data_IF_383831480799
#
_entry.id   IF_383831480799
#
_cell.length_a   1.000
_cell.length_b   1.000
_cell.length_c   1.000
_cell.angle_alpha   90.00
_cell.angle_beta   90.00
_cell.angle_gamma   90.00
#
_symmetry.space_group_name_H-M   'P 1'
#
loop_
_entity.id
_entity.type
_entity.pdbx_description
1 polymer ?
#
# COMPACT_ATOMS: atom_id res chain seq x y z
N UNK A 1 -30.77 -11.77 11.76
CA UNK A 1 -30.01 -10.91 10.66
C UNK A 1 -28.71 -9.98 11.01
N UNK A 2 -27.56 -10.15 11.20
CA UNK A 2 -26.74 -9.54 11.52
C UNK A 2 -26.43 -8.18 10.84
N UNK A 3 -26.89 -6.79 11.22
CA UNK A 3 -26.52 -5.82 10.91
C UNK A 3 -25.66 -5.18 10.49
N UNK A 4 -25.38 -5.23 8.98
CA UNK A 4 -24.21 -4.62 8.70
C UNK A 4 -23.93 -2.94 9.22
N UNK A 5 -22.45 -3.43 9.95
CA UNK A 5 -22.21 -1.84 10.73
C UNK A 5 -21.88 -1.33 9.32
N UNK A 6 -22.42 -0.04 8.79
CA UNK A 6 -22.30 1.14 7.93
C UNK A 6 -21.34 1.89 8.23
N UNK A 7 -20.46 2.00 7.74
CA UNK A 7 -19.02 2.82 7.75
C UNK A 7 -19.29 4.05 7.23
N UNK A 8 -19.01 5.25 8.16
CA UNK A 8 -19.29 6.62 8.09
C UNK A 8 -18.60 6.97 7.08
N UNK A 9 -18.38 7.67 6.41
CA UNK A 9 -17.82 8.55 4.90
C UNK A 9 -16.79 8.73 5.56
N UNK A 10 -16.09 9.42 6.75
CA UNK A 10 -14.76 9.61 7.02
C UNK A 10 -13.83 8.34 7.48
N UNK A 11 -14.99 6.97 8.34
CA UNK A 11 -14.54 6.13 8.07
C UNK A 11 -13.54 5.13 6.55
N UNK A 12 -14.61 5.41 5.89
CA UNK A 12 -14.29 4.84 4.41
C UNK A 12 -12.99 5.64 3.93
N UNK A 13 -13.11 7.05 4.04
CA UNK A 13 -12.18 7.63 3.39
C UNK A 13 -10.71 7.66 4.62
N UNK A 14 -10.60 7.31 5.80
CA UNK A 14 -9.53 7.10 6.30
C UNK A 14 -9.25 5.83 6.28
N UNK A 15 -9.91 4.39 6.03
CA UNK A 15 -10.19 3.49 5.47
C UNK A 15 -9.08 3.36 3.98
N UNK A 16 -10.09 3.78 3.18
CA UNK A 16 -8.78 3.96 1.63
C UNK A 16 -7.74 4.52 1.90
N UNK A 17 -7.08 5.77 2.48
CA UNK A 17 -5.83 6.45 2.71
C UNK A 17 -4.85 5.31 3.45
N UNK A 18 -5.67 4.18 4.68
CA UNK A 18 -4.63 3.12 5.24
C UNK A 18 -4.60 1.98 4.57
N UNK A 19 -5.16 1.81 3.70
CA UNK A 19 -4.74 0.75 2.67
C UNK A 19 -4.13 1.16 1.47
N UNK A 20 -4.04 1.95 0.84
CA UNK A 20 -3.19 3.21 0.30
C UNK A 20 -1.50 3.26 0.51
N UNK A 21 -1.65 3.05 1.67
CA UNK A 21 -0.69 3.46 2.81
C UNK A 21 0.77 4.01 2.17
N UNK A 22 0.78 5.41 2.14
CA UNK A 22 1.51 6.06 1.05
C UNK A 22 3.11 5.95 1.71
N UNK A 23 3.34 6.18 2.80
CA UNK A 23 4.22 5.97 3.39
C UNK A 23 4.87 4.64 2.77
N UNK A 24 4.39 3.44 2.73
CA UNK A 24 4.97 2.29 2.26
C UNK A 24 4.98 1.99 0.92
N UNK A 25 3.70 2.64 0.41
CA UNK A 25 4.09 3.25 -1.05
C UNK A 25 5.49 3.91 -1.65
N UNK A 26 6.09 4.98 -1.00
CA UNK A 26 7.14 5.56 -0.63
C UNK A 26 8.59 4.54 -0.86
N UNK A 27 8.11 3.66 0.32
CA UNK A 27 8.97 2.55 0.56
C UNK A 27 9.64 1.52 -0.69
N UNK A 28 8.84 1.14 -1.16
CA UNK A 28 8.45 0.44 -2.42
C UNK A 28 9.49 1.22 -3.47
N UNK A 29 8.92 2.06 -4.10
CA UNK A 29 9.20 2.98 -5.35
C UNK A 29 10.86 3.90 -5.34
N UNK A 30 10.72 4.55 -4.23
CA UNK A 30 11.43 5.40 -4.12
C UNK A 30 13.19 5.05 -4.49
N UNK A 31 13.75 3.92 -3.43
CA UNK A 31 14.78 3.36 -4.43
C UNK A 31 15.00 3.11 -6.08
N UNK A 32 14.31 2.41 -6.77
CA UNK A 32 13.60 2.11 -7.71
C UNK A 32 13.86 3.20 -8.67
N UNK A 33 12.85 3.81 -8.64
CA UNK A 33 12.96 5.60 -8.58
C UNK A 33 14.16 6.59 -8.87
N UNK A 34 14.52 6.54 -7.69
CA UNK A 34 16.48 7.59 -7.53
C UNK A 34 17.13 6.86 -8.99
N UNK A 35 17.11 5.45 -8.94
CA UNK A 35 18.18 4.51 -9.10
C UNK A 35 18.07 4.76 -11.14
N UNK A 36 16.38 4.78 -11.43
CA UNK A 36 16.10 5.10 -12.81
C UNK A 36 16.10 6.64 -13.63
N UNK A 37 15.35 7.59 -12.73
CA UNK A 37 15.06 9.15 -12.82
C UNK A 37 15.99 9.86 -12.06
N UNK A 38 16.91 9.60 -11.18
CA UNK A 38 17.38 10.54 -10.29
C UNK A 38 16.97 11.51 -10.20
N UNK A 39 17.45 12.71 -10.26
CA UNK A 39 17.02 13.98 -10.20
C UNK A 39 15.61 14.51 -10.80
N UNK A 40 15.09 13.20 -11.61
CA UNK A 40 14.01 13.73 -12.18
C UNK A 40 12.33 12.93 -11.74
N UNK A 41 12.86 12.49 -10.70
CA UNK A 41 12.11 11.04 -9.80
C UNK A 41 10.63 11.83 -9.75
N UNK A 42 10.88 13.38 -9.19
CA UNK A 42 9.50 13.77 -8.73
C UNK A 42 8.36 14.00 -9.95
N UNK A 43 8.57 14.22 -11.44
CA UNK A 43 8.49 14.34 -12.33
C UNK A 43 7.93 12.65 -13.12
N UNK A 44 8.61 11.83 -12.48
CA UNK A 44 7.90 10.53 -13.12
C UNK A 44 6.84 9.95 -11.71
N UNK A 45 7.00 10.69 -10.94
CA UNK A 45 5.60 10.51 -9.69
C UNK A 45 4.34 10.99 -10.02
N UNK A 46 4.80 12.32 -10.46
CA UNK A 46 3.67 13.36 -11.32
C UNK A 46 3.31 12.65 -12.56
N UNK A 47 3.47 12.43 -12.55
CA UNK A 47 3.41 11.56 -14.61
C UNK A 47 2.77 10.25 -13.98
N UNK A 48 3.13 9.31 -13.41
CA UNK A 48 2.48 7.92 -12.34
C UNK A 48 1.12 8.36 -11.62
N UNK A 49 1.09 9.91 -10.72
CA UNK A 49 0.05 9.81 -10.37
C UNK A 49 -1.01 10.43 -11.21
N UNK A 50 -0.71 11.11 -12.79
CA UNK A 50 -1.54 11.36 -13.37
C UNK A 50 -2.92 9.87 -14.34
N UNK A 51 -1.44 9.38 -14.25
CA UNK A 51 -2.06 8.07 -14.51
C UNK A 51 -3.03 7.23 -14.00
N UNK A 52 -2.65 7.13 -12.37
CA UNK A 52 -3.35 6.46 -11.70
C UNK A 52 -4.62 7.29 -11.16
N UNK A 53 -4.91 8.59 -11.28
CA UNK A 53 -6.19 9.52 -11.82
C UNK A 53 -7.14 9.21 -12.43
N UNK A 54 -6.54 8.93 -13.54
CA UNK A 54 -7.54 8.35 -14.84
C UNK A 54 -8.40 7.23 -14.29
N UNK A 55 -7.70 6.21 -13.81
CA UNK A 55 -7.68 4.70 -13.49
C UNK A 55 -9.02 5.18 -12.45
N UNK A 56 -8.57 5.84 -11.06
CA UNK A 56 -9.65 6.06 -10.54
C UNK A 56 -10.72 6.86 -10.77
N UNK A 57 -10.70 7.56 -11.64
CA UNK A 57 -11.91 8.33 -12.10
C UNK A 57 -12.94 6.89 -13.05
N UNK A 58 -12.45 6.38 -13.59
CA UNK A 58 -12.98 5.46 -14.14
C UNK A 58 -13.51 3.91 -13.27
N UNK A 59 -12.81 3.95 -12.02
CA UNK A 59 -13.51 2.96 -11.33
C UNK A 59 -14.59 3.20 -10.58
N UNK A 60 -14.37 5.03 -9.91
CA UNK A 60 -15.35 5.72 -9.28
C UNK A 60 -16.85 5.95 -10.00
N UNK A 61 -16.89 5.84 -11.18
CA UNK A 61 -17.89 5.96 -12.30
C UNK A 61 -18.72 4.72 -12.45
N UNK A 62 -17.71 4.08 -12.55
CA UNK A 62 -18.06 2.33 -12.30
C UNK A 62 -18.52 1.72 -11.36
N UNK A 63 -18.13 2.00 -10.38
CA UNK A 63 -19.04 1.81 -8.66
C UNK A 63 -20.37 2.78 -8.86
N UNK A 64 -20.40 3.61 -9.09
CA UNK A 64 -21.78 3.88 -9.09
C UNK A 64 -22.70 3.34 -9.97
N UNK A 65 -22.20 2.87 -10.97
CA UNK A 65 -23.08 2.06 -11.82
C UNK A 65 -23.37 0.17 -11.49
N UNK A 66 -22.93 -0.19 -10.98
CA UNK A 66 -22.13 -2.06 -10.54
C UNK A 66 -22.20 -1.32 -9.11
N UNK A 67 -22.89 -1.19 -8.31
CA UNK A 67 -23.04 -1.55 -6.68
C UNK A 67 -22.94 -3.09 -6.24
N UNK A 68 -21.51 -2.93 -5.41
CA UNK A 68 -21.29 -4.74 -4.94
C UNK A 68 -19.77 -4.26 -4.58
N UNK A 69 -19.35 -5.78 -3.78
CA UNK A 69 -18.06 -6.13 -3.55
C UNK A 69 -17.05 -6.51 -4.44
N UNK A 70 -17.61 -6.62 -5.59
CA UNK A 70 -16.70 -7.12 -7.07
C UNK A 70 -15.74 -6.46 -7.17
N UNK A 71 -15.57 -5.23 -6.99
CA UNK A 71 -14.46 -4.41 -7.96
C UNK A 71 -14.37 -4.78 -9.23
N UNK A 72 -12.88 -5.17 -9.49
CA UNK A 72 -12.39 -5.08 -11.13
C UNK A 72 -13.07 -6.38 -11.94
N UNK A 73 -13.50 -7.23 -11.23
CA UNK A 73 -14.03 -8.93 -11.25
C UNK A 73 -15.58 -8.40 -11.96
N UNK A 74 -15.85 -7.61 -10.83
CA UNK A 74 -17.87 -7.85 -11.45
C UNK A 74 -17.74 -6.50 -12.83
N UNK A 75 -16.91 -5.13 -12.89
CA UNK A 75 -16.50 -4.50 -13.57
C UNK A 75 -16.87 -4.80 -14.74
N UNK A 76 -15.34 -5.85 -15.14
CA UNK A 76 -15.17 -6.59 -16.33
C UNK A 76 -16.27 -8.09 -16.50
N UNK A 77 -16.52 -8.35 -15.84
CA UNK A 77 -17.48 -9.58 -15.91
C UNK A 77 -18.74 -8.58 -16.91
N UNK A 78 -19.06 -7.66 -16.03
CA UNK A 78 -20.47 -6.60 -16.12
C UNK A 78 -20.25 -5.91 -18.04
N UNK A 79 -18.74 -5.43 -18.35
CA UNK A 79 -18.85 -4.90 -19.42
C UNK A 79 -18.09 -5.85 -20.19
N UNK A 80 -17.58 -6.65 -20.70
CA UNK A 80 -16.82 -7.38 -21.46
C UNK A 80 -17.29 -9.13 -21.35
N UNK A 81 -17.81 -9.10 -20.63
CA UNK A 81 -18.41 -10.93 -20.50
C UNK A 81 -17.65 -11.44 -19.38
N UNK A 82 -18.02 -13.05 -18.74
CA UNK A 82 -17.85 -13.60 -17.82
C UNK A 82 -16.11 -14.06 -17.80
N UNK A 83 -16.15 -14.53 -19.24
CA UNK A 83 -14.42 -14.70 -19.04
C UNK A 83 -12.81 -13.41 -19.42
N UNK A 84 -13.74 -12.57 -19.11
CA UNK A 84 -12.80 -11.41 -19.10
C UNK A 84 -13.10 -11.12 -17.47
N UNK A 85 -14.21 -11.19 -16.98
CA UNK A 85 -14.20 -11.04 -15.38
C UNK A 85 -13.32 -12.18 -14.87
N UNK A 86 -13.42 -13.43 -15.09
CA UNK A 86 -12.47 -14.55 -14.90
C UNK A 86 -11.19 -14.25 -14.61
N UNK A 87 -10.52 -13.51 -15.49
CA UNK A 87 -9.26 -13.39 -15.76
C UNK A 87 -8.55 -11.89 -14.77
N UNK A 88 -9.51 -11.64 -14.89
CA UNK A 88 -9.41 -10.21 -13.88
C UNK A 88 -9.34 -10.39 -12.65
N UNK A 89 -10.17 -11.38 -12.00
CA UNK A 89 -10.67 -11.68 -10.53
C UNK A 89 -9.27 -12.73 -10.71
N UNK A 90 -8.59 -13.45 -11.31
CA UNK A 90 -7.17 -14.03 -10.76
C UNK A 90 -5.98 -13.15 -11.04
N UNK A 91 -6.06 -12.43 -11.52
CA UNK A 91 -5.24 -11.18 -12.12
C UNK A 91 -5.23 -10.66 -10.03
N UNK A 92 -6.16 -10.39 -9.97
CA UNK A 92 -6.44 -9.47 -8.99
C UNK A 92 -5.87 -10.42 -7.52
N UNK A 93 -6.28 -11.64 -7.52
CA UNK A 93 -5.75 -12.41 -6.44
C UNK A 93 -4.36 -12.53 -6.76
N UNK A 94 -3.43 -12.93 -7.86
CA UNK A 94 -2.18 -12.79 -8.31
C UNK A 94 -1.96 -11.27 -7.58
N UNK A 95 -1.76 -10.18 -7.69
CA UNK A 95 -1.89 -9.09 -7.34
C UNK A 95 -1.49 -8.52 -5.82
N UNK A 96 -2.86 -9.51 -5.33
CA UNK A 96 -2.82 -9.54 -3.48
C UNK A 96 -1.77 -10.27 -3.06
N UNK A 97 -1.30 -11.42 -3.84
CA UNK A 97 -0.40 -12.43 -3.42
C UNK A 97 1.07 -11.98 -3.15
N UNK A 98 1.23 -11.43 -4.91
CA UNK A 98 2.58 -10.83 -4.50
C UNK A 98 2.54 -9.27 -4.03
N UNK A 99 1.67 -8.96 -3.32
CA UNK A 99 1.51 -7.46 -2.48
C UNK A 99 1.85 -7.90 -1.08
N UNK A 100 1.25 -9.36 -0.78
CA UNK A 100 1.93 -9.38 0.46
C UNK A 100 3.18 -10.34 0.87
N UNK A 101 4.04 -10.59 -0.24
CA UNK A 101 5.06 -11.39 -0.37
C UNK A 101 5.76 -9.99 -0.37
N UNK A 102 5.71 -9.15 -0.86
CA UNK A 102 6.76 -8.21 -1.46
C UNK A 102 6.74 -7.18 -0.28
N UNK A 103 5.74 -6.88 0.57
CA UNK A 103 5.50 -6.28 1.77
C UNK A 103 6.30 -6.88 2.83
N UNK A 104 6.01 -8.16 3.29
CA UNK A 104 6.98 -8.97 4.01
C UNK A 104 8.60 -8.74 3.89
N UNK A 105 8.75 -9.26 2.54
CA UNK A 105 10.29 -8.72 2.23
C UNK A 105 10.92 -7.34 2.68
N UNK A 106 10.23 -6.05 2.17
CA UNK A 106 10.47 -5.08 2.83
C UNK A 106 10.30 -4.72 4.46
N UNK A 107 9.59 -5.33 5.17
CA UNK A 107 9.82 -5.29 6.58
C UNK A 107 10.75 -6.13 7.24
N UNK A 108 11.21 -6.96 6.45
CA UNK A 108 12.12 -8.08 6.83
C UNK A 108 13.41 -7.41 6.41
N UNK A 109 13.93 -6.94 5.53
CA UNK A 109 15.07 -6.04 5.35
C UNK A 109 15.32 -4.80 6.30
N UNK A 110 13.68 -3.51 6.59
CA UNK A 110 13.97 -2.95 7.48
C UNK A 110 14.40 -3.49 9.13
N UNK A 111 13.89 -4.78 9.30
CA UNK A 111 14.11 -5.10 10.57
C UNK A 111 15.51 -6.13 10.62
N UNK A 112 16.20 -6.38 9.89
CA UNK A 112 17.01 -6.73 9.33
C UNK A 112 18.53 -5.73 9.46
N UNK A 113 18.33 -4.18 8.89
CA UNK A 113 18.92 -3.10 9.15
C UNK A 113 19.29 -2.64 10.82
N UNK A 114 17.28 -2.60 10.88
CA UNK A 114 17.37 -2.14 12.66
C UNK A 114 18.18 -3.05 13.45
N UNK A 115 18.23 -4.45 13.72
CA UNK A 115 18.79 -5.66 14.37
C UNK A 115 19.92 -5.79 14.41
N UNK A 116 20.70 -5.11 13.20
CA UNK A 116 22.00 -5.25 12.67
C UNK A 116 23.14 -4.55 13.76
N UNK A 117 21.74 -3.06 14.14
CA UNK A 117 22.74 -1.66 14.90
C UNK A 117 23.01 -2.33 16.76
N UNK A 118 22.14 -3.46 16.75
CA UNK A 118 21.75 -4.39 17.96
C UNK A 118 22.89 -5.30 17.81
N UNK A 119 23.37 -5.67 16.67
CA UNK A 119 24.40 -6.78 16.68
C UNK A 119 24.30 -8.01 16.36
N UNK A 120 22.62 -8.25 16.36
CA UNK A 120 22.05 -9.04 15.67
C UNK A 120 21.74 -9.70 14.55
N UNK A 121 22.44 -10.41 13.69
CA UNK A 121 22.39 -11.09 12.67
C UNK A 121 21.63 -12.32 12.30
N UNK A 122 20.73 -12.28 11.57
CA UNK A 122 19.94 -13.52 11.60
C UNK A 122 19.57 -13.47 10.00
N UNK A 123 19.64 -14.51 9.16
CA UNK A 123 19.36 -15.02 7.45
C UNK A 123 18.15 -14.08 7.25
N UNK A 124 18.08 -13.26 6.45
CA UNK A 124 17.40 -12.53 5.95
C UNK A 124 15.39 -13.57 5.95
N UNK A 125 15.66 -14.16 5.47
CA UNK A 125 14.67 -15.62 5.01
C UNK A 125 13.63 -15.77 6.67
N UNK A 126 14.08 -15.68 7.59
CA UNK A 126 14.16 -15.84 9.29
C UNK A 126 13.36 -14.48 9.14
N UNK A 127 13.38 -13.56 8.92
CA UNK A 127 12.64 -12.09 9.09
C UNK A 127 11.56 -12.44 8.54
N UNK A 128 11.71 -12.68 7.19
CA UNK A 128 10.52 -12.75 6.38
C UNK A 128 9.32 -13.96 6.65
N UNK A 129 10.14 -15.09 7.18
CA UNK A 129 8.57 -15.88 7.80
C UNK A 129 8.38 -15.57 9.17
N UNK A 130 9.15 -14.42 9.67
CA UNK A 130 8.20 -14.14 11.36
C UNK A 130 7.34 -13.33 10.32
N UNK A 131 7.67 -12.02 9.94
CA UNK A 131 7.05 -11.58 9.34
C UNK A 131 5.77 -11.79 9.09
N UNK A 132 5.78 -12.75 8.09
CA UNK A 132 4.47 -12.80 7.44
C UNK A 132 3.86 -14.04 8.22
N UNK A 133 4.54 -14.76 9.27
CA UNK A 133 3.06 -15.13 10.26
C UNK A 133 2.47 -14.22 11.42
N UNK A 134 3.72 -13.22 11.74
CA UNK A 134 3.00 -12.20 12.49
C UNK A 134 1.53 -11.47 12.10
N UNK A 135 1.82 -11.48 10.63
CA UNK A 135 0.87 -10.36 9.88
C UNK A 135 -0.09 -10.93 9.51
N UNK A 136 0.08 -12.24 9.19
CA UNK A 136 -1.10 -13.86 9.14
C UNK A 136 -2.05 -13.47 10.86
N UNK A 137 -1.25 -13.82 11.47
CA UNK A 137 -1.99 -13.88 13.17
C UNK A 137 -2.75 -12.37 13.26
N UNK A 138 -2.14 -11.30 12.96
CA UNK A 138 -2.48 -10.21 13.14
C UNK A 138 -4.22 -10.28 12.54
N UNK A 139 -4.27 -10.79 11.53
CA UNK A 139 -5.14 -10.55 10.31
C UNK A 139 -6.44 -11.45 10.61
N UNK A 140 -6.21 -11.97 12.03
CA UNK A 140 -6.95 -12.78 12.72
C UNK A 140 -7.76 -12.13 13.95
N UNK A 141 -6.66 -11.14 14.38
CA UNK A 141 -7.29 -10.64 15.39
C UNK A 141 -8.61 -9.00 15.04
N UNK A 142 -9.14 -9.15 13.55
CA UNK A 142 -10.05 -8.38 13.63
C UNK A 142 -9.49 -7.07 12.74
N UNK A 143 -10.06 -6.73 11.78
CA UNK A 143 -10.01 -5.79 10.95
C UNK A 143 -10.36 -4.00 11.50
N UNK A 144 -11.03 -3.91 12.31
CA UNK A 144 -11.34 -2.95 13.14
C UNK A 144 -10.32 -2.46 13.71
N UNK A 145 -9.91 -2.75 14.70
CA UNK A 145 -8.49 -2.46 15.18
C UNK A 145 -7.49 -1.93 14.70
N UNK A 146 -7.26 -3.22 13.63
CA UNK A 146 -6.03 -2.69 12.54
C UNK A 146 -6.02 -1.47 11.61
N UNK A 147 -7.30 -1.65 11.18
CA UNK A 147 -7.22 -0.27 10.10
C UNK A 147 -7.27 1.27 10.97
N UNK A 148 -7.64 1.22 12.18
CA UNK A 148 -7.46 2.21 13.40
C UNK A 148 -5.74 2.61 13.53
N UNK A 149 -5.14 1.26 13.76
CA UNK A 149 -3.85 1.45 14.34
C UNK A 149 -3.13 1.58 13.07
N UNK A 150 -3.36 1.52 12.00
CA UNK A 150 -2.73 1.57 10.76
C UNK A 150 -2.92 2.98 10.20
N UNK A 151 -4.06 3.59 10.22
CA UNK A 151 -4.18 5.03 10.05
C UNK A 151 -3.43 6.06 11.02
N UNK A 152 -3.08 5.39 12.46
CA UNK A 152 -2.35 6.37 13.16
C UNK A 152 -1.11 5.84 12.67
N UNK A 153 -0.67 5.53 13.07
CA UNK A 153 0.95 5.19 12.55
C UNK A 153 1.05 5.43 11.20
N UNK A 154 0.28 5.45 10.05
CA UNK A 154 0.49 6.15 8.68
C UNK A 154 0.70 7.65 8.94
N UNK A 155 -0.40 8.00 9.59
CA UNK A 155 -0.18 9.70 10.23
C UNK A 155 0.99 10.30 10.48
N UNK A 156 1.58 9.08 11.82
CA UNK A 156 2.75 9.68 12.33
C UNK A 156 4.14 9.60 11.29
N UNK A 157 3.64 8.71 10.72
CA UNK A 157 4.98 8.37 9.51
C UNK A 157 5.03 9.51 8.68
N UNK A 158 3.74 9.94 7.56
CA UNK A 158 3.46 10.74 6.71
C UNK A 158 4.49 12.11 7.57
N UNK A 159 4.04 12.85 8.80
CA UNK A 159 4.10 13.40 9.84
C UNK A 159 5.89 13.79 9.84
N UNK A 160 6.65 12.07 10.23
CA UNK A 160 8.08 12.24 10.36
C UNK A 160 8.59 12.88 8.79
N UNK A 161 7.65 11.99 7.82
CA UNK A 161 8.34 12.20 6.34
C UNK A 161 8.28 13.75 5.85
N UNK A 162 7.54 14.49 6.07
CA UNK A 162 7.12 16.02 6.16
C UNK A 162 8.57 16.86 6.69
N UNK A 163 8.42 16.75 8.17
CA UNK A 163 9.68 17.16 9.40
C UNK A 163 10.79 16.99 8.44
N UNK A 164 11.14 15.45 7.93
CA UNK A 164 12.41 15.24 7.30
C UNK A 164 12.51 15.68 5.75
N UNK A 165 11.30 16.12 5.37
CA UNK A 165 11.39 16.19 3.73
C UNK A 165 11.71 18.24 3.91
N UNK A 166 11.20 19.10 5.02
CA UNK A 166 11.67 20.81 5.39
C UNK A 166 12.80 20.13 5.81
N UNK A 167 13.41 19.65 6.78
CA UNK A 167 14.77 19.78 6.85
C UNK A 167 15.54 19.51 6.10
N UNK A 168 15.85 18.93 4.92
CA UNK A 168 15.99 18.18 3.75
C UNK A 168 16.22 19.69 3.17
N UNK A 169 15.04 20.54 3.09
CA UNK A 169 15.01 21.19 1.69
C UNK A 169 15.84 22.74 2.50
N UNK A 170 15.86 22.59 3.97
CA UNK A 170 16.75 24.08 4.18
C UNK A 170 17.89 23.51 4.49
N UNK A 171 18.34 22.08 4.97
CA UNK A 171 19.48 21.95 5.62
C UNK A 171 20.80 21.07 4.18
N UNK A 172 20.52 21.15 3.33
CA UNK A 172 21.03 20.55 1.63
C UNK A 172 20.64 18.69 2.41
N UNK A 173 20.90 17.77 0.64
CA UNK A 173 20.85 17.00 1.05
C UNK A 173 22.29 16.83 1.25
N UNK A 174 22.82 14.98 1.35
CA UNK A 174 24.08 14.26 1.53
C UNK A 174 24.70 14.35 0.80
N UNK A 175 24.14 15.28 -1.22
CA UNK A 175 24.76 15.24 -1.65
C UNK A 175 24.47 16.59 -2.89
N UNK A 176 24.16 17.55 -2.00
CA UNK A 176 23.70 19.03 -2.12
C UNK A 176 22.63 18.84 -2.85
#
# INVERSE_FOLDING_TARGET
MQKRKKLTLLEVFGLSIAMVAPTGAMSFNTASAAANAGINMPIAFLLGGIGVLFVAISFVELGKRIPGDGSAYAYNAKALGEKAGFISGWLLVLTYVTFVFSSGAIVGNFADVFLSHFGIHLPVNLYNIIVLLLGGWLSHKGIEFSTRLTLVLELLAVLVLSVLTVVIIFSGGRSG
#
